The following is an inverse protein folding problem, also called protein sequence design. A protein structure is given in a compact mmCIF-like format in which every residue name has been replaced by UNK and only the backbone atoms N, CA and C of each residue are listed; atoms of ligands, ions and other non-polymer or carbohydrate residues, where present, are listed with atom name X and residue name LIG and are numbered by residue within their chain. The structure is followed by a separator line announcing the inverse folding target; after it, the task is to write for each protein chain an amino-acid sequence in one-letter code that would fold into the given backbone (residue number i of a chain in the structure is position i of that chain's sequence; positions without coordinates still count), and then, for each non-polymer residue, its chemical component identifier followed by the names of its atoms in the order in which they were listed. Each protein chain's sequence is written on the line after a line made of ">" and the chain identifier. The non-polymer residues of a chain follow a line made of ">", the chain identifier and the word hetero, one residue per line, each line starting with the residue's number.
data_IF_757365230049
#
_entry.id   IF_757365230049
#
_cell.length_a   1.000
_cell.length_b   1.000
_cell.length_c   1.000
_cell.angle_alpha   90.00
_cell.angle_beta   90.00
_cell.angle_gamma   90.00
#
_symmetry.space_group_name_H-M   'P 1'
#
loop_
_entity.id
_entity.type
_entity.pdbx_description
1 polymer ?
#
# COMPACT_ATOMS: atom_id res chain seq x y z
N UNK A 1 -27.86 2.73 -10.22
CA UNK A 1 -26.38 3.28 -11.26
C UNK A 1 -24.94 3.84 -10.90
N UNK A 2 -25.33 4.62 -10.41
CA UNK A 2 -24.15 5.32 -9.54
C UNK A 2 -23.43 4.74 -8.25
N UNK A 3 -24.14 4.45 -7.36
CA UNK A 3 -24.01 3.62 -6.50
C UNK A 3 -23.65 2.22 -6.80
N UNK A 4 -23.97 1.47 -7.71
CA UNK A 4 -23.20 0.21 -8.14
C UNK A 4 -21.71 0.64 -9.42
N UNK A 5 -21.71 1.53 -9.56
CA UNK A 5 -20.14 1.97 -10.06
C UNK A 5 -19.10 2.18 -9.13
N UNK A 6 -19.39 3.07 -7.90
CA UNK A 6 -18.77 3.00 -6.91
C UNK A 6 -17.93 2.19 -6.62
N UNK A 7 -19.60 0.87 -6.39
CA UNK A 7 -19.11 -0.44 -5.25
C UNK A 7 -18.22 -1.35 -6.09
N UNK A 8 -18.57 -1.19 -7.52
CA UNK A 8 -17.14 -1.91 -8.37
C UNK A 8 -16.34 -1.30 -8.46
N UNK A 9 -15.86 -0.32 -8.33
CA UNK A 9 -14.60 0.52 -8.57
C UNK A 9 -13.67 0.05 -7.19
N UNK A 10 -14.66 0.74 -5.70
CA UNK A 10 -13.93 0.08 -4.49
C UNK A 10 -13.85 -1.43 -4.68
N UNK A 11 -14.83 -2.63 -4.98
CA UNK A 11 -14.30 -3.89 -4.92
C UNK A 11 -13.26 -4.19 -5.57
N UNK A 12 -12.74 -3.50 -6.92
CA UNK A 12 -11.77 -3.49 -7.47
C UNK A 12 -10.43 -3.71 -7.46
N UNK A 13 -10.59 -2.03 -6.24
CA UNK A 13 -9.41 -1.68 -5.66
C UNK A 13 -9.35 -2.43 -4.31
N UNK A 14 -9.77 -2.95 -3.50
CA UNK A 14 -9.71 -3.87 -2.37
C UNK A 14 -9.47 -5.20 -2.80
N UNK A 15 -9.89 -5.70 -3.84
CA UNK A 15 -9.23 -7.05 -4.34
C UNK A 15 -8.36 -7.03 -4.73
N UNK A 16 -7.72 -5.88 -5.44
CA UNK A 16 -6.04 -5.84 -5.77
C UNK A 16 -5.03 -5.82 -4.69
N UNK A 17 -5.58 -4.86 -3.70
CA UNK A 17 -5.11 -4.24 -2.38
C UNK A 17 -4.83 -5.80 -1.50
N UNK A 18 -5.86 -6.53 -0.90
CA UNK A 18 -5.90 -8.35 -0.62
C UNK A 18 -4.62 -8.53 -1.33
N UNK A 19 -3.74 -8.60 -2.44
CA UNK A 19 -3.26 -9.29 -3.40
C UNK A 19 -1.70 -8.52 -2.63
N UNK A 20 -1.59 -7.38 -2.76
CA UNK A 20 -0.82 -6.19 -2.50
C UNK A 20 -0.16 -6.79 -1.23
N UNK A 21 -1.10 -6.49 0.00
CA UNK A 21 -1.04 -7.22 1.06
C UNK A 21 -0.71 -8.34 1.58
N UNK A 22 -1.47 -9.01 0.84
CA UNK A 22 -0.46 -10.93 1.25
C UNK A 22 1.04 -10.68 0.78
N UNK A 23 1.15 -9.89 -0.65
CA UNK A 23 2.41 -9.94 -0.85
C UNK A 23 3.81 -9.23 0.17
N UNK A 24 3.53 -8.25 0.44
CA UNK A 24 4.26 -7.77 1.35
C UNK A 24 3.96 -8.29 2.96
N UNK A 25 2.95 -8.74 3.25
CA UNK A 25 3.53 -9.45 4.89
C UNK A 25 3.82 -11.09 4.55
N UNK A 26 4.21 -11.82 3.00
CA UNK A 26 4.81 -12.86 2.88
C UNK A 26 6.36 -12.48 2.56
N UNK A 27 6.79 -11.21 2.26
CA UNK A 27 7.78 -11.01 1.88
C UNK A 27 8.51 -10.72 3.41
N UNK A 28 7.67 -9.49 3.99
CA UNK A 28 7.82 -9.46 5.53
C UNK A 28 8.32 -10.41 6.44
N UNK A 29 7.28 -11.58 6.29
CA UNK A 29 7.63 -13.08 6.89
C UNK A 29 8.89 -13.03 7.10
N UNK A 30 9.07 -13.34 5.51
CA UNK A 30 10.74 -13.87 5.11
C UNK A 30 11.94 -13.39 5.45
N UNK A 31 11.86 -11.93 5.22
CA UNK A 31 12.70 -11.02 6.25
C UNK A 31 12.98 -11.32 7.65
N UNK A 32 11.86 -11.07 8.38
CA UNK A 32 11.86 -11.04 10.18
C UNK A 32 11.99 -12.58 10.39
N UNK A 33 11.85 -13.25 9.77
CA UNK A 33 11.70 -15.01 10.50
C UNK A 33 12.96 -15.71 9.81
N UNK A 34 13.44 -15.35 8.79
CA UNK A 34 14.43 -16.07 8.11
C UNK A 34 15.97 -14.71 7.80
N UNK A 35 15.30 -13.55 7.25
CA UNK A 35 16.64 -13.30 6.67
C UNK A 35 17.64 -12.34 8.06
N UNK A 36 16.73 -11.94 8.45
CA UNK A 36 17.20 -11.03 10.30
C UNK A 36 17.71 -12.20 11.08
N UNK A 37 16.89 -12.89 11.68
CA UNK A 37 17.75 -14.08 12.52
C UNK A 37 19.42 -14.37 11.85
N UNK A 38 19.40 -14.68 10.50
CA UNK A 38 20.46 -15.06 10.12
C UNK A 38 21.96 -14.09 10.48
N UNK A 39 21.52 -12.67 10.75
CA UNK A 39 22.47 -11.64 10.95
C UNK A 39 22.41 -11.51 12.79
N UNK A 40 21.60 -12.53 13.19
CA UNK A 40 21.81 -12.44 14.58
C UNK A 40 21.01 -11.16 15.07
N UNK A 41 19.63 -10.22 14.61
CA UNK A 41 19.01 -9.49 14.10
C UNK A 41 17.69 -9.43 14.48
N UNK A 42 17.35 -10.28 15.68
CA UNK A 42 15.86 -10.93 15.76
C UNK A 42 15.37 -9.67 16.14
N UNK A 43 14.13 -9.58 15.85
CA UNK A 43 12.73 -8.42 16.18
C UNK A 43 12.23 -8.97 17.38
N UNK A 44 11.77 -7.92 18.14
CA UNK A 44 10.84 -8.77 19.33
C UNK A 44 9.68 -8.54 18.70
N UNK A 45 8.57 -9.30 18.83
CA UNK A 45 6.89 -9.16 18.25
C UNK A 45 7.00 -9.54 16.92
N UNK A 46 7.26 -9.84 16.17
CA UNK A 46 8.18 -10.78 14.96
C UNK A 46 6.33 -11.10 14.20
N UNK A 47 5.60 -11.94 14.82
CA UNK A 47 4.53 -12.45 14.58
C UNK A 47 3.30 -11.33 14.26
N UNK A 48 3.05 -10.67 15.40
CA UNK A 48 2.69 -9.08 15.44
C UNK A 48 2.64 -8.20 14.02
N UNK A 49 3.89 -8.49 14.01
CA UNK A 49 4.66 -7.44 13.01
C UNK A 49 4.10 -7.74 11.70
N UNK A 50 4.01 -9.07 11.11
CA UNK A 50 3.40 -9.89 9.97
C UNK A 50 1.92 -9.73 10.12
N UNK A 51 1.39 -9.75 10.99
CA UNK A 51 -0.06 -9.91 11.14
C UNK A 51 -0.37 -8.00 11.14
N UNK A 52 0.32 -7.67 11.77
CA UNK A 52 -0.31 -5.83 11.74
C UNK A 52 0.17 -5.87 10.23
N UNK A 53 1.45 -5.88 9.76
CA UNK A 53 1.38 -5.60 8.06
C UNK A 53 0.52 -5.90 7.36
N UNK A 54 -0.46 -6.96 7.48
CA UNK A 54 -1.11 -7.60 6.37
C UNK A 54 -2.68 -6.77 6.41
N UNK A 55 -2.97 -6.48 7.83
CA UNK A 55 -4.08 -6.11 8.48
C UNK A 55 -3.99 -4.22 8.32
N UNK A 56 -2.65 -3.56 8.23
CA UNK A 56 -2.47 -2.54 7.83
C UNK A 56 -2.53 -2.30 6.45
N UNK A 57 -1.40 -3.18 6.13
CA UNK A 57 -1.75 -3.42 3.81
C UNK A 57 -3.26 -3.09 3.07
N UNK A 58 -4.07 -3.42 3.70
CA UNK A 58 -5.75 -3.54 3.47
C UNK A 58 -5.37 -2.16 3.05
N UNK A 59 -5.49 -1.01 4.29
CA UNK A 59 -5.50 -0.11 4.39
C UNK A 59 -5.13 0.78 3.24
N UNK A 60 -4.97 1.52 1.84
CA UNK A 60 -4.32 2.01 0.69
C UNK A 60 -3.67 2.78 1.45
N UNK A 61 -2.18 2.90 0.70
CA UNK A 61 -1.45 4.17 0.89
C UNK A 61 -0.84 4.33 2.65
N UNK A 62 -1.62 4.82 3.74
CA UNK A 62 -1.96 4.78 4.76
C UNK A 62 -1.52 3.43 5.31
N UNK A 63 -2.10 2.40 5.04
CA UNK A 63 -1.43 1.13 5.72
C UNK A 63 0.32 0.83 5.73
N UNK A 64 0.30 0.57 4.40
CA UNK A 64 1.66 0.76 4.46
C UNK A 64 3.00 1.58 5.02
N UNK A 65 2.67 2.79 5.00
CA UNK A 65 3.31 4.47 5.63
C UNK A 65 3.20 3.69 7.51
N UNK A 66 2.34 3.07 8.04
CA UNK A 66 2.63 2.95 9.11
C UNK A 66 2.99 1.72 9.61
N UNK A 67 3.15 0.71 8.54
CA UNK A 67 4.07 -0.52 9.17
C UNK A 67 5.23 -0.04 8.97
N UNK A 68 5.85 0.69 7.61
CA UNK A 68 7.20 0.88 6.87
C UNK A 68 7.69 1.29 8.54
N UNK A 69 6.79 2.60 9.19
CA UNK A 69 7.08 3.45 10.38
C UNK A 69 7.48 2.51 11.58
N UNK A 70 6.29 1.71 11.95
CA UNK A 70 6.39 0.68 13.14
C UNK A 70 7.71 -0.12 12.80
N UNK A 71 7.64 -0.98 11.66
CA UNK A 71 9.04 -2.24 11.26
C UNK A 71 10.26 -1.08 12.06
N UNK A 72 10.38 -0.02 11.64
CA UNK A 72 11.73 0.90 11.35
C UNK A 72 11.90 1.47 12.90
N UNK A 73 11.23 1.52 13.74
CA UNK A 73 10.78 2.05 14.98
C UNK A 73 11.35 1.00 16.06
N UNK A 74 10.66 -0.25 15.55
CA UNK A 74 11.10 -1.51 16.68
C UNK A 74 12.41 -2.08 16.26
N UNK A 75 12.52 -2.39 14.87
CA UNK A 75 14.44 -2.26 14.57
C UNK A 75 15.43 -1.30 15.29
N UNK A 76 14.68 0.42 14.91
CA UNK A 76 15.96 0.97 16.16
C UNK A 76 15.39 0.39 17.19
N UNK A 77 14.68 0.29 17.97
CA UNK A 77 14.60 -0.71 19.64
C UNK A 77 15.72 -1.71 19.48
N UNK A 78 15.91 -2.17 18.98
CA UNK A 78 16.91 -3.46 19.11
C UNK A 78 18.37 -3.26 18.93
N UNK A 79 18.25 -2.10 17.38
CA UNK A 79 19.79 -1.48 16.97
C UNK A 79 19.86 -0.94 15.29
N UNK A 80 20.74 0.15 15.85
CA UNK A 80 20.83 1.25 14.65
C UNK A 80 20.98 -0.09 13.16
N UNK A 81 22.06 -0.84 13.26
CA UNK A 81 22.04 -1.89 11.88
C UNK A 81 20.97 -2.42 11.71
N UNK A 82 19.55 -2.79 12.90
CA UNK A 82 18.63 -3.63 12.50
C UNK A 82 17.71 -2.72 11.97
N UNK A 83 17.63 -0.97 12.10
CA UNK A 83 16.87 -0.25 11.79
C UNK A 83 17.29 -0.01 10.25
N UNK A 84 18.48 0.05 10.39
CA UNK A 84 19.36 0.55 8.89
C UNK A 84 18.62 -0.85 7.79
N UNK A 85 18.76 -2.33 8.16
CA UNK A 85 18.70 -3.62 7.65
C UNK A 85 16.65 -3.55 6.87
N UNK A 86 16.11 -2.62 8.17
CA UNK A 86 14.72 -2.76 8.38
C UNK A 86 14.49 -1.54 7.18
N UNK A 87 15.27 -0.51 7.07
CA UNK A 87 14.93 0.67 5.87
C UNK A 87 15.02 0.05 5.16
N UNK A 88 16.42 -0.69 4.34
CA UNK A 88 16.82 -1.01 3.09
C UNK A 88 15.88 -2.16 2.34
N UNK A 89 15.48 -2.88 3.10
CA UNK A 89 14.52 -4.14 3.19
C UNK A 89 12.96 -3.07 2.65
N UNK A 90 12.36 -2.42 3.66
CA UNK A 90 11.33 -1.65 3.09
C UNK A 90 11.64 -0.48 1.78
N UNK A 91 12.63 -0.33 1.59
CA UNK A 91 12.63 0.43 0.15
C UNK A 91 12.18 -0.64 -0.89
N UNK A 92 13.00 -2.00 -0.76
CA UNK A 92 13.30 -2.65 -1.43
C UNK A 92 11.92 -3.41 -1.78
N UNK A 93 11.21 -3.56 -0.79
CA UNK A 93 9.59 -4.17 -0.82
C UNK A 93 8.64 -2.93 -1.71
N UNK A 94 8.64 -1.93 -1.05
CA UNK A 94 7.65 -0.76 -1.91
C UNK A 94 8.59 -0.18 -2.95
N UNK A 95 9.28 -0.85 -3.55
CA UNK A 95 9.60 -1.09 -5.38
C UNK A 95 9.31 -1.95 -5.81
N UNK A 96 9.12 -2.74 -4.93
CA UNK A 96 8.34 -4.38 -5.58
C UNK A 96 6.91 -4.44 -5.88
N UNK A 97 6.13 -3.74 -4.56
CA UNK A 97 4.98 -3.24 -4.78
C UNK A 97 4.55 -2.42 -5.81
N UNK A 98 5.40 -1.63 -6.18
CA UNK A 98 5.09 -0.27 -7.32
C UNK A 98 5.16 -1.23 -8.63
N UNK A 99 6.12 -2.04 -8.96
CA UNK A 99 6.18 -3.16 -10.01
C UNK A 99 4.50 -3.89 -10.06
N UNK A 100 4.55 -4.26 -9.14
CA UNK A 100 3.10 -5.63 -9.06
C UNK A 100 1.62 -4.56 -8.81
N UNK A 101 1.45 -3.47 -8.47
CA UNK A 101 0.65 -2.42 -8.77
C UNK A 101 0.05 -1.96 -10.10
N UNK A 102 1.27 -1.58 -10.54
CA UNK A 102 1.36 -1.76 -11.94
C UNK A 102 0.61 -2.77 -12.79
N UNK A 103 1.26 -4.41 -12.86
CA UNK A 103 0.88 -5.26 -13.70
C UNK A 103 -0.49 -5.67 -12.80
N UNK A 104 -1.05 -5.76 -11.54
CA UNK A 104 -2.42 -5.88 -11.07
C UNK A 104 -3.40 -5.03 -11.48
N UNK A 105 -3.09 -3.95 -11.28
CA UNK A 105 -4.04 -2.70 -10.53
C UNK A 105 -3.69 -1.83 -12.32
N UNK A 106 -2.63 -2.03 -13.09
CA UNK A 106 -2.87 -1.43 -14.66
C UNK A 106 -3.77 -2.29 -15.62
N UNK A 107 -3.78 -3.62 -15.56
CA UNK A 107 -4.16 -4.85 -16.31
C UNK A 107 -6.02 -4.17 -15.95
N UNK A 108 -6.48 -3.71 -14.59
CA UNK A 108 -7.67 -3.82 -14.16
C UNK A 108 -8.75 -2.52 -14.35
N UNK A 109 -7.91 -1.20 -14.55
CA UNK A 109 -8.37 0.14 -14.35
C UNK A 109 -8.00 1.18 -15.22
N UNK A 110 -7.12 0.89 -16.71
CA UNK A 110 -7.19 1.81 -17.33
C UNK A 110 -6.81 3.59 -16.54
N UNK A 111 -6.12 3.40 -16.04
CA UNK A 111 -6.33 4.94 -15.26
C UNK A 111 -4.63 5.09 -15.24
N UNK A 112 -4.33 6.45 -15.74
CA UNK A 112 -3.19 7.26 -16.11
C UNK A 112 -2.37 7.15 -14.24
N UNK A 113 -1.17 6.80 -14.68
CA UNK A 113 -0.25 7.06 -13.57
C UNK A 113 -0.28 8.97 -12.78
N UNK A 114 0.12 8.97 -14.04
CA UNK A 114 -0.39 10.81 -13.25
C UNK A 114 -1.88 11.92 -13.49
N UNK A 115 -2.74 10.48 -13.96
CA UNK A 115 -4.11 11.34 -13.48
C UNK A 115 -4.17 11.00 -12.05
N UNK A 116 -3.97 9.80 -11.66
CA UNK A 116 -4.16 9.40 -10.19
C UNK A 116 -3.22 10.37 -8.86
N UNK A 117 -1.73 10.37 -9.39
CA UNK A 117 -0.87 11.28 -8.68
C UNK A 117 -1.25 13.07 -8.40
N UNK A 118 -1.81 13.39 -9.67
CA UNK A 118 -2.30 14.87 -9.26
C UNK A 118 -3.90 14.87 -8.50
N UNK A 119 -4.62 14.03 -8.45
CA UNK A 119 -5.50 13.81 -7.67
C UNK A 119 -5.51 13.61 -6.59
N UNK A 120 -4.67 12.62 -6.37
CA UNK A 120 -4.00 12.42 -5.24
C UNK A 120 -3.23 13.81 -4.45
N UNK A 121 -2.37 14.33 -4.95
CA UNK A 121 -1.45 15.44 -4.30
C UNK A 121 -2.97 16.94 -4.17
N UNK A 122 -4.44 16.71 -5.20
CA UNK A 122 -5.04 17.73 -4.56
C UNK A 122 -6.03 17.27 -3.48
N UNK A 123 -6.10 16.39 -3.35
CA UNK A 123 -7.17 15.88 -2.49
C UNK A 123 -6.25 15.58 -1.11
N UNK A 124 -5.05 15.93 -1.50
CA UNK A 124 -3.92 15.73 0.15
C UNK A 124 -4.36 17.13 0.04
N UNK A 125 -3.77 18.19 -0.73
CA UNK A 125 -4.02 19.47 -0.24
C UNK A 125 -5.40 20.07 0.14
N UNK A 126 -6.34 19.86 0.10
CA UNK A 126 -7.93 20.09 0.04
C UNK A 126 -8.27 19.73 1.59
N UNK A 127 -7.97 17.91 1.57
CA UNK A 127 -8.38 17.46 2.72
C UNK A 127 -7.51 16.61 3.68
N UNK A 128 -6.24 16.60 3.89
CA UNK A 128 -5.03 16.47 4.31
C UNK A 128 -4.68 15.14 3.82
N UNK A 129 -4.16 14.11 5.30
CA UNK A 129 -3.89 12.41 4.74
C UNK A 129 -5.12 11.70 4.54
N UNK A 130 -6.58 12.43 4.96
CA UNK A 130 -7.30 11.52 4.74
C UNK A 130 -8.14 11.75 3.16
N UNK A 131 -7.51 13.42 2.14
CA UNK A 131 -8.02 13.50 0.66
C UNK A 131 -6.92 12.12 0.71
N UNK A 132 -5.63 12.15 1.00
CA UNK A 132 -5.16 11.10 0.08
C UNK A 132 -5.59 9.86 -0.14
N UNK A 133 -5.93 9.37 0.95
CA UNK A 133 -6.51 7.53 1.11
C UNK A 133 -7.67 7.64 0.41
N UNK A 134 -8.61 9.04 0.29
CA UNK A 134 -9.85 8.94 -0.38
C UNK A 134 -9.42 9.36 -2.48
N UNK A 135 -8.44 9.77 -2.48
CA UNK A 135 -8.34 10.39 -3.98
C UNK A 135 -8.61 9.11 -4.61
N UNK A 136 -7.78 7.89 -4.69
CA UNK A 136 -7.61 6.67 -6.23
C UNK A 136 -9.35 6.28 -5.98
N UNK A 137 -10.23 6.50 -5.25
CA UNK A 137 -11.61 5.71 -4.97
C UNK A 137 -12.52 6.98 -5.73
N UNK A 138 -12.27 8.27 -5.07
CA UNK A 138 -13.44 9.22 -5.73
C UNK A 138 -12.76 9.48 -7.21
N UNK A 139 -11.53 9.40 -7.96
CA UNK A 139 -11.28 9.28 -8.92
C UNK A 139 -11.22 8.02 -10.05
N UNK A 140 -11.18 7.07 -9.44
CA UNK A 140 -11.89 5.98 -10.21
C UNK A 140 -13.18 5.98 -10.20
N UNK A 141 -14.19 6.71 -9.45
CA UNK A 141 -15.48 6.99 -9.74
C UNK A 141 -15.98 8.26 -10.68
N UNK A 142 -15.46 9.21 -10.62
CA UNK A 142 -15.47 9.77 -11.37
C UNK A 142 -15.39 9.52 -12.72
N UNK A 143 -14.31 9.10 -13.13
CA UNK A 143 -13.65 8.65 -14.17
C UNK A 143 -14.79 7.35 -14.66
N UNK A 144 -15.17 6.65 -14.40
CA UNK A 144 -16.16 5.98 -14.69
C UNK A 144 -17.28 6.83 -14.75
N UNK A 145 -18.18 7.91 -14.31
CA UNK A 145 -19.46 8.81 -14.50
C UNK A 145 -19.07 9.46 -16.28
N UNK A 146 -17.74 10.14 -15.90
CA UNK A 146 -17.38 10.84 -17.29
C UNK A 146 -17.28 10.17 -18.42
N UNK A 147 -17.12 8.39 -18.18
CA UNK A 147 -17.06 7.41 -19.69
C UNK A 147 -18.80 7.28 -19.82
N UNK A 148 -19.36 7.11 -18.78
CA UNK A 148 -20.95 6.58 -19.12
C UNK A 148 -21.68 8.42 -19.69
N UNK A 149 -21.19 9.31 -19.43
CA UNK A 149 -21.74 10.04 -20.20
C UNK A 149 -21.19 10.43 -21.49
N UNK A 150 -20.57 9.97 -22.19
CA UNK A 150 -19.95 10.15 -23.35
C UNK A 150 -18.84 11.33 -23.28
N UNK A 151 -18.62 11.95 -21.80
CA UNK A 151 -17.67 13.10 -21.69
C UNK A 151 -15.75 13.43 -22.33
N UNK A 152 -15.84 11.63 -22.35
CA UNK A 152 -14.41 11.18 -22.00
C UNK A 152 -14.12 10.20 -22.72
#
# INVERSE_FOLDING_TARGET
>A
LRITLFGEAFRQIVAAQFWIAAFNTLLTALFLLFVLPVWGLQLPYTPVLITFTFVAGLVPIVGNLVCNVVITIVGLSVSPLAAAACLGFLILIHKAEYVINAKVVGRRTQMGVWELLSVMFVAEAVFGPAGLVAAPLFYAYLKKELVAARLV
#
